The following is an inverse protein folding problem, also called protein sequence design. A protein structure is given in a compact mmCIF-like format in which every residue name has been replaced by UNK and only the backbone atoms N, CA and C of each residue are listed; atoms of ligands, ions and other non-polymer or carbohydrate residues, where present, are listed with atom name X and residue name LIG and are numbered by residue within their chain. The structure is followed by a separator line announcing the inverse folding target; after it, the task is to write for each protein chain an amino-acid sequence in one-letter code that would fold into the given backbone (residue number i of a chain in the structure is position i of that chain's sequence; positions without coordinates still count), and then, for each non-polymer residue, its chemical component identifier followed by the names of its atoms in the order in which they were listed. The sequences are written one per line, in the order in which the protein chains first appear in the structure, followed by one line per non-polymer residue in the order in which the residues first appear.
data_IF_308083341861
#
_entry.id   IF_308083341861
#
_cell.length_a   1.000
_cell.length_b   1.000
_cell.length_c   1.000
_cell.angle_alpha   90.00
_cell.angle_beta   90.00
_cell.angle_gamma   90.00
#
_symmetry.space_group_name_H-M   'P 1'
#
loop_
_entity.id
_entity.type
_entity.pdbx_description
1 polymer ?
#
# COMPACT_ATOMS: atom_id res chain seq x y z
N UNK A 1 1.21 1.72 4.58
CA UNK A 1 0.70 2.45 3.90
C UNK A 1 1.19 3.44 2.56
N UNK A 2 1.25 4.47 3.52
CA UNK A 2 1.55 5.65 3.40
C UNK A 2 3.40 6.02 2.38
N UNK A 3 4.32 4.70 2.87
CA UNK A 3 5.52 4.56 2.02
C UNK A 3 5.16 3.91 0.72
N UNK A 4 3.94 2.89 0.59
CA UNK A 4 3.73 2.11 -0.46
C UNK A 4 3.41 3.04 -1.47
N UNK A 5 2.97 3.96 -1.42
CA UNK A 5 2.19 5.05 -2.14
C UNK A 5 3.31 5.69 -2.88
N UNK A 6 4.50 6.42 -2.13
CA UNK A 6 5.38 7.06 -2.33
C UNK A 6 6.38 6.61 -3.15
N UNK A 7 6.67 5.28 -3.13
CA UNK A 7 7.71 4.14 -3.44
C UNK A 7 6.66 4.15 -5.00
N UNK A 8 5.41 3.48 -5.24
CA UNK A 8 4.67 3.33 -6.36
C UNK A 8 4.64 4.52 -7.10
N UNK A 9 4.65 6.07 -6.63
CA UNK A 9 5.00 7.22 -7.47
C UNK A 9 6.61 7.24 -8.06
N UNK A 10 7.61 7.05 -7.10
CA UNK A 10 8.75 7.07 -7.73
C UNK A 10 8.92 6.46 -8.66
N UNK A 11 8.69 5.02 -8.65
CA UNK A 11 9.04 3.93 -9.61
C UNK A 11 7.97 4.18 -10.74
N UNK A 12 6.97 4.74 -10.75
CA UNK A 12 6.11 5.29 -11.58
C UNK A 12 6.45 6.70 -13.07
N UNK A 13 7.46 7.03 -12.07
CA UNK A 13 7.91 8.30 -12.67
C UNK A 13 9.13 7.62 -13.47
N UNK A 14 10.00 6.92 -12.62
CA UNK A 14 11.70 6.65 -13.14
C UNK A 14 11.26 5.54 -13.85
N UNK A 15 10.92 4.39 -13.24
CA UNK A 15 11.26 3.22 -14.21
C UNK A 15 10.07 2.82 -14.94
N UNK A 16 8.89 2.86 -14.82
CA UNK A 16 7.65 2.33 -15.29
C UNK A 16 6.29 2.46 -14.59
N UNK A 17 5.01 1.99 -15.16
CA UNK A 17 3.73 2.11 -14.94
C UNK A 17 3.59 1.27 -13.26
N UNK A 18 3.13 1.32 -12.04
CA UNK A 18 2.46 0.71 -10.94
C UNK A 18 1.55 0.51 -10.96
N UNK A 19 0.90 -0.31 -9.65
CA UNK A 19 -0.18 -0.98 -9.61
C UNK A 19 -0.39 -1.04 -7.76
N UNK A 20 -1.31 -0.14 -7.42
CA UNK A 20 -1.86 -0.26 -6.07
C UNK A 20 -3.11 -0.51 -6.33
N UNK A 21 -3.25 -1.61 -4.81
CA UNK A 21 -4.57 -2.23 -4.56
C UNK A 21 -4.87 -1.77 -3.50
N UNK A 22 -5.76 -0.92 -3.07
CA UNK A 22 -6.57 -0.88 -1.41
C UNK A 22 -7.45 -1.40 -1.17
N UNK A 23 -7.82 -2.20 -0.16
CA UNK A 23 -8.82 -2.01 0.09
C UNK A 23 -9.81 -1.13 1.05
N UNK A 24 -10.61 -0.64 0.82
CA UNK A 24 -11.63 0.13 1.06
C UNK A 24 -13.10 0.22 1.27
N UNK A 25 -13.79 -0.37 2.77
CA UNK A 25 -14.44 -1.24 2.35
C UNK A 25 -15.87 -0.22 2.65
N UNK A 26 -16.96 -0.22 2.09
CA UNK A 26 -18.23 0.73 1.95
C UNK A 26 -19.03 0.23 3.31
N UNK A 27 -19.10 0.78 4.40
CA UNK A 27 -19.90 0.42 5.47
C UNK A 27 -21.15 0.45 4.80
N UNK A 28 -21.67 0.83 4.17
CA UNK A 28 -22.95 0.73 3.44
C UNK A 28 -23.60 -0.54 2.63
N UNK A 29 -22.58 -0.98 2.01
CA UNK A 29 -22.46 -2.61 1.06
C UNK A 29 -22.45 -3.40 2.70
N UNK A 30 -21.77 -3.41 3.24
CA UNK A 30 -21.87 -4.27 4.70
C UNK A 30 -22.37 -4.17 5.54
N UNK A 31 -23.05 -3.53 6.00
CA UNK A 31 -23.98 -3.13 6.70
C UNK A 31 -23.48 -2.58 7.90
N UNK A 32 -22.44 -1.99 8.12
CA UNK A 32 -21.57 -1.66 9.52
C UNK A 32 -22.30 -0.42 9.63
N UNK A 33 -21.87 -0.09 10.96
CA UNK A 33 -22.55 1.44 11.58
C UNK A 33 -20.89 2.19 11.11
N UNK A 34 -20.66 3.76 11.19
CA UNK A 34 -20.18 4.38 10.36
C UNK A 34 -18.63 4.44 11.30
N UNK A 35 -18.69 3.88 12.46
CA UNK A 35 -17.56 3.85 13.65
C UNK A 35 -16.76 2.07 13.68
N UNK A 36 -17.71 1.06 13.14
CA UNK A 36 -16.74 -0.28 12.86
C UNK A 36 -16.36 -0.36 11.27
N UNK A 37 -16.11 0.49 10.93
CA UNK A 37 -15.57 0.95 9.04
C UNK A 37 -13.70 0.58 9.33
N UNK A 38 -13.53 1.21 10.58
CA UNK A 38 -12.14 1.09 10.67
C UNK A 38 -11.45 0.03 11.05
N UNK A 39 -12.48 -1.09 11.73
CA UNK A 39 -12.43 -1.99 13.13
C UNK A 39 -12.12 -2.96 11.84
N UNK A 40 -13.11 -3.11 10.89
CA UNK A 40 -13.47 -3.97 9.34
C UNK A 40 -12.29 -4.11 8.81
N UNK A 41 -11.71 -2.87 8.53
CA UNK A 41 -10.45 -2.69 7.35
C UNK A 41 -8.83 -3.25 8.42
N UNK A 42 -8.71 -3.19 9.45
CA UNK A 42 -7.62 -3.85 10.46
C UNK A 42 -7.60 -4.87 10.59
N UNK A 43 -9.15 -5.89 10.86
CA UNK A 43 -9.17 -6.98 10.81
C UNK A 43 -8.91 -8.00 9.24
N UNK A 44 -9.01 -7.23 7.94
CA UNK A 44 -9.42 -7.46 7.19
C UNK A 44 -8.10 -7.59 6.66
N UNK A 45 -7.00 -6.48 6.88
CA UNK A 45 -5.57 -6.44 6.59
C UNK A 45 -4.72 -6.99 7.36
N UNK A 46 -5.13 -7.90 8.48
CA UNK A 46 -4.50 -8.87 9.64
C UNK A 46 -3.78 -10.31 8.99
N UNK A 47 -2.79 -10.41 9.73
CA UNK A 47 -2.29 -11.60 9.54
C UNK A 47 -2.82 -13.25 8.89
N UNK A 48 -3.74 -13.62 8.01
CA UNK A 48 -4.45 -14.60 7.79
C UNK A 48 -6.11 -14.31 7.30
N UNK A 49 -6.14 -12.59 7.24
CA UNK A 49 -6.78 -11.87 7.03
C UNK A 49 -7.15 -11.91 5.20
N UNK A 50 -8.29 -11.21 4.64
CA UNK A 50 -8.64 -11.24 3.58
C UNK A 50 -7.62 -10.11 2.72
N UNK A 51 -7.12 -9.09 2.85
CA UNK A 51 -6.61 -7.74 2.38
C UNK A 51 -5.09 -7.75 3.16
N UNK A 52 -4.46 -9.00 3.39
CA UNK A 52 -2.64 -8.65 3.72
C UNK A 52 -2.56 -7.83 2.62
N UNK A 53 -1.43 -6.87 3.26
CA UNK A 53 -0.60 -6.02 2.26
C UNK A 53 0.67 -6.97 2.17
N UNK A 54 1.00 -7.45 0.86
CA UNK A 54 1.45 -8.21 -0.27
C UNK A 54 2.04 -6.61 -0.75
N UNK A 55 3.87 -6.96 -0.86
CA UNK A 55 4.58 -5.95 -1.95
C UNK A 55 5.19 -7.09 -2.61
N UNK A 56 5.13 -6.65 -4.18
CA UNK A 56 5.81 -7.48 -5.34
C UNK A 56 6.83 -6.05 -6.02
N UNK A 57 8.63 -6.06 -5.94
CA UNK A 57 9.34 -4.90 -6.57
C UNK A 57 10.03 -5.70 -7.14
N UNK A 58 10.07 -5.43 -8.69
CA UNK A 58 11.43 -5.94 -9.45
C UNK A 58 13.09 -4.96 -8.71
N UNK A 59 14.00 -5.88 -9.12
CA UNK A 59 15.44 -5.68 -8.88
C UNK A 59 15.94 -4.31 -9.39
N UNK A 60 15.36 -3.53 -11.03
CA UNK A 60 15.31 -2.73 -10.98
C UNK A 60 14.54 -1.02 -9.76
N UNK A 61 13.53 -1.28 -9.78
CA UNK A 61 12.88 -0.77 -9.03
C UNK A 61 13.60 -0.18 -7.70
N UNK A 62 13.86 -1.54 -7.08
CA UNK A 62 14.58 -1.83 -5.96
C UNK A 62 15.75 -1.01 -5.60
N UNK A 63 16.27 -1.23 -6.85
CA UNK A 63 17.54 -0.14 -6.60
C UNK A 63 17.46 1.32 -6.64
N UNK A 64 16.62 1.87 -7.06
CA UNK A 64 15.85 3.16 -7.06
C UNK A 64 15.43 3.97 -6.11
N UNK A 65 14.69 2.80 -5.33
CA UNK A 65 14.05 2.65 -3.98
C UNK A 65 15.11 3.14 -2.73
N UNK A 66 16.03 2.19 -2.72
CA UNK A 66 17.30 2.46 -2.34
C UNK A 66 18.05 3.88 -2.06
N UNK A 67 18.12 4.00 -3.14
CA UNK A 67 19.10 5.31 -3.74
C UNK A 67 18.58 6.33 -3.11
N UNK A 68 17.05 6.75 -3.54
CA UNK A 68 16.05 7.54 -2.70
C UNK A 68 16.22 7.73 -1.31
N UNK A 69 16.25 6.41 -0.46
CA UNK A 69 16.21 6.27 0.82
C UNK A 69 17.62 6.79 1.39
N UNK A 70 19.02 6.28 0.57
CA UNK A 70 20.14 7.11 1.20
C UNK A 70 20.28 8.51 0.62
N UNK A 71 19.17 9.20 -0.16
CA UNK A 71 19.77 10.76 -0.61
C UNK A 71 18.79 11.24 0.51
N UNK A 72 17.92 10.57 1.60
CA UNK A 72 16.62 11.21 2.25
C UNK A 72 17.42 10.54 3.42
N UNK A 73 18.27 10.07 3.69
CA UNK A 73 18.91 10.20 5.37
C UNK A 73 20.17 11.18 5.79
N UNK A 74 19.50 12.29 5.83
CA UNK A 74 19.67 13.63 5.78
C UNK A 74 19.34 14.11 7.15
#
# INVERSE_FOLDING_TARGET
MEQAIKNAIHVAREVGPTFVQLYTPCILEIGKQSMEGLDEMKESESIGGRFVQKEYITDEAQKLLDSIKEETKV
#
